data_IF_148282229904
#
_entry.id   IF_148282229904
#
_cell.length_a   1.000
_cell.length_b   1.000
_cell.length_c   1.000
_cell.angle_alpha   90.00
_cell.angle_beta   90.00
_cell.angle_gamma   90.00
#
_symmetry.space_group_name_H-M   'P 1'
#
loop_
_entity.id
_entity.type
_entity.pdbx_description
1 polymer ?
#
# COMPACT_ATOMS: atom_id res chain seq x y z
N UNK A 1 -4.44 -13.57 18.73
CA UNK A 1 -4.31 -12.47 17.72
C UNK A 1 -5.25 -12.78 16.33
N UNK A 2 -5.77 -12.11 16.49
CA UNK A 2 -6.71 -12.23 14.48
C UNK A 2 -5.96 -11.46 13.99
N UNK A 3 -5.60 -12.27 12.66
CA UNK A 3 -5.06 -11.30 11.26
C UNK A 3 -6.10 -10.28 11.14
N UNK A 4 -5.65 -9.06 10.62
CA UNK A 4 -6.62 -8.26 10.34
C UNK A 4 -6.60 -7.69 8.49
N UNK A 5 -7.28 -8.43 7.98
CA UNK A 5 -7.26 -8.34 6.37
C UNK A 5 -7.40 -6.98 5.55
N UNK A 6 -8.18 -6.08 6.71
CA UNK A 6 -8.86 -4.87 6.36
C UNK A 6 -7.77 -3.77 5.57
N UNK A 7 -6.40 -3.94 6.32
CA UNK A 7 -5.11 -3.54 6.04
C UNK A 7 -4.84 -3.21 4.76
N UNK A 8 -4.88 -4.58 4.56
CA UNK A 8 -5.08 -4.77 2.39
C UNK A 8 -5.61 -3.68 1.38
N UNK A 9 -7.05 -3.47 2.55
CA UNK A 9 -7.29 -2.39 1.56
C UNK A 9 -7.05 -1.04 1.82
N UNK A 10 -5.35 -0.64 2.59
CA UNK A 10 -4.65 0.31 2.24
C UNK A 10 -4.94 0.80 0.60
N UNK A 11 -5.14 2.09 0.73
CA UNK A 11 -4.70 2.76 -0.83
C UNK A 11 -3.36 3.39 -0.98
N UNK A 12 -3.37 3.28 -2.18
CA UNK A 12 -1.79 4.23 -2.27
C UNK A 12 -1.49 5.38 -2.21
N UNK A 13 -0.06 6.04 -1.92
CA UNK A 13 -0.47 7.20 -1.20
C UNK A 13 -0.49 7.98 -2.55
N UNK A 14 -1.26 8.65 -2.39
CA UNK A 14 -1.35 10.23 -3.13
C UNK A 14 -0.47 10.72 -3.78
N UNK A 15 -0.23 10.93 -4.66
CA UNK A 15 1.03 11.47 -5.32
C UNK A 15 1.81 12.96 -4.82
N UNK A 16 0.68 13.56 -4.46
CA UNK A 16 1.64 15.02 -3.73
C UNK A 16 2.32 14.57 -2.18
N UNK A 17 1.89 13.63 -2.18
CA UNK A 17 2.94 12.91 -0.64
C UNK A 17 3.66 11.71 -0.90
N UNK A 18 4.23 11.80 -1.90
CA UNK A 18 5.27 10.99 -2.67
C UNK A 18 6.51 11.53 -2.10
N UNK A 19 7.31 10.34 -1.03
CA UNK A 19 8.38 11.37 -0.74
C UNK A 19 8.89 11.55 0.65
N UNK A 20 7.58 12.38 1.01
CA UNK A 20 7.40 11.80 2.43
C UNK A 20 7.01 10.67 2.91
N UNK A 21 7.16 10.45 4.03
CA UNK A 21 7.63 8.82 5.21
C UNK A 21 7.87 9.68 6.63
N UNK A 22 7.62 8.88 7.50
CA UNK A 22 7.82 9.08 8.91
C UNK A 22 9.13 8.61 9.39
N UNK A 23 9.98 7.76 8.57
CA UNK A 23 11.08 7.84 8.78
C UNK A 23 12.00 8.74 8.47
N UNK A 24 11.96 9.80 7.15
CA UNK A 24 12.98 10.84 6.70
C UNK A 24 12.91 11.76 7.44
N UNK A 25 10.96 11.96 7.94
CA UNK A 25 10.83 12.96 9.10
C UNK A 25 11.16 13.01 10.66
N UNK A 26 11.27 12.16 10.94
CA UNK A 26 11.47 11.69 12.09
C UNK A 26 12.44 10.86 12.73
N UNK A 27 13.77 10.79 11.85
CA UNK A 27 14.96 10.14 12.01
C UNK A 27 14.48 8.33 12.24
N UNK A 28 16.05 7.80 11.63
CA UNK A 28 16.09 6.61 11.49
C UNK A 28 16.07 5.73 12.99
N UNK A 29 16.58 6.30 13.98
CA UNK A 29 16.61 6.10 15.23
C UNK A 29 14.90 5.83 16.26
N UNK A 30 13.91 6.75 15.74
CA UNK A 30 12.34 6.60 16.15
C UNK A 30 12.16 5.55 14.70
N UNK A 31 12.71 5.51 13.93
CA UNK A 31 11.72 4.50 13.05
C UNK A 31 12.28 2.80 13.41
N UNK A 32 13.20 2.62 13.73
CA UNK A 32 14.19 1.59 13.90
C UNK A 32 13.24 0.88 15.43
N UNK A 33 13.28 2.06 16.43
CA UNK A 33 12.34 1.75 17.72
C UNK A 33 10.59 1.27 17.42
N UNK A 34 10.36 2.51 16.69
CA UNK A 34 8.59 1.81 16.53
C UNK A 34 8.39 0.95 15.60
N UNK A 35 9.45 0.23 14.48
CA UNK A 35 9.45 -0.55 13.79
C UNK A 35 9.13 -2.17 14.40
N UNK A 36 10.13 -2.32 15.48
CA UNK A 36 10.16 -3.29 16.48
C UNK A 36 9.14 -3.49 17.18
N UNK A 37 8.90 -2.46 17.70
CA UNK A 37 7.70 -2.02 19.17
C UNK A 37 6.24 -3.00 18.03
N UNK A 38 6.32 -2.30 16.58
CA UNK A 38 5.14 -3.19 15.59
C UNK A 38 5.38 -4.38 15.57
N UNK A 39 6.41 -5.23 15.22
CA UNK A 39 6.67 -6.60 15.12
C UNK A 39 6.91 -6.98 16.34
N UNK A 40 7.16 -6.72 17.60
CA UNK A 40 6.85 -7.55 18.72
C UNK A 40 5.38 -7.67 19.14
N UNK A 41 4.63 -6.62 18.70
CA UNK A 41 3.09 -6.90 19.47
C UNK A 41 2.39 -7.22 18.64
N UNK A 42 2.54 -7.63 17.65
CA UNK A 42 1.99 -9.18 16.87
C UNK A 42 2.96 -10.23 17.07
N UNK A 43 3.38 -10.33 17.84
CA UNK A 43 4.07 -12.21 18.30
C UNK A 43 4.73 -12.11 17.11
N UNK A 44 5.52 -11.42 16.03
CA UNK A 44 6.19 -11.43 14.95
C UNK A 44 5.22 -11.72 13.55
N UNK A 45 3.75 -11.88 13.91
CA UNK A 45 3.17 -12.18 12.87
C UNK A 45 2.71 -10.52 11.79
N UNK A 46 2.40 -11.34 10.54
CA UNK A 46 2.06 -9.96 9.62
C UNK A 46 0.44 -9.82 10.44
N UNK A 47 0.26 -8.59 10.69
CA UNK A 47 -0.73 -8.27 10.85
C UNK A 47 -2.18 -8.07 10.01
N UNK A 48 -1.50 -8.53 8.98
CA UNK A 48 -2.52 -8.42 7.95
C UNK A 48 -3.04 -10.07 7.78
N UNK A 49 -2.34 -10.76 7.72
CA UNK A 49 -2.51 -12.43 7.50
C UNK A 49 -2.42 -13.52 8.70
N UNK A 50 -1.42 -12.93 9.73
CA UNK A 50 -1.17 -13.87 10.68
C UNK A 50 -0.14 -14.81 10.73
N UNK A 51 0.77 -14.59 9.46
CA UNK A 51 1.74 -15.32 9.46
C UNK A 51 2.68 -15.04 10.18
N UNK A 52 3.43 -15.96 10.66
CA UNK A 52 4.67 -15.70 11.39
C UNK A 52 5.91 -15.12 10.67
N UNK A 53 6.70 -14.61 10.71
CA UNK A 53 7.75 -14.34 10.32
C UNK A 53 8.72 -15.00 9.16
N UNK A 54 8.90 -16.14 10.32
CA UNK A 54 9.90 -17.61 9.77
C UNK A 54 9.31 -18.50 8.72
N UNK A 55 7.75 -18.20 8.62
CA UNK A 55 6.66 -19.12 7.91
C UNK A 55 6.19 -18.26 6.46
N UNK A 56 6.66 -16.75 6.32
CA UNK A 56 6.45 -15.65 5.73
C UNK A 56 7.29 -16.00 4.29
N UNK A 57 6.69 -15.97 3.21
CA UNK A 57 6.79 -16.59 1.93
C UNK A 57 8.03 -15.20 1.15
N UNK A 58 8.47 -15.24 0.30
CA UNK A 58 9.64 -14.57 -0.33
C UNK A 58 10.78 -13.89 0.48
N UNK A 59 10.09 -13.80 1.91
CA UNK A 59 11.02 -13.16 3.21
C UNK A 59 10.97 -13.99 4.61
N UNK A 60 11.66 -14.38 5.06
CA UNK A 60 11.57 -14.65 6.55
C UNK A 60 11.59 -13.78 7.61
N UNK A 61 11.31 -12.25 7.54
CA UNK A 61 11.44 -11.31 8.07
C UNK A 61 9.71 -10.66 7.47
N UNK A 62 9.37 -9.48 8.40
CA UNK A 62 8.28 -8.47 8.61
C UNK A 62 9.20 -7.34 8.36
N UNK A 63 8.59 -6.13 7.14
CA UNK A 63 8.44 -5.03 7.00
C UNK A 63 6.93 -4.26 7.56
N UNK A 64 7.83 -2.94 8.47
CA UNK A 64 7.11 -2.06 8.65
C UNK A 64 5.89 -1.41 7.18
N UNK A 65 4.71 -0.67 7.73
CA UNK A 65 4.33 -0.28 6.75
C UNK A 65 3.47 0.59 7.58
N UNK A 66 2.90 2.23 7.28
CA UNK A 66 2.59 3.08 7.53
C UNK A 66 1.09 3.03 7.39
N UNK A 67 -0.03 2.89 8.43
CA UNK A 67 -1.14 3.32 8.45
C UNK A 67 -1.51 4.72 8.49
N UNK A 68 -2.38 4.80 7.16
CA UNK A 68 -2.83 6.43 7.03
C UNK A 68 -4.34 6.37 7.41
N UNK A 69 -4.75 7.65 8.39
CA UNK A 69 -6.20 7.97 8.09
C UNK A 69 -5.91 9.62 7.27
N UNK A 70 -6.97 9.11 5.91
CA UNK A 70 -7.37 9.87 4.59
C UNK A 70 -7.96 10.60 4.88
N UNK A 71 -8.11 11.71 4.85
CA UNK A 71 -9.74 12.64 4.33
C UNK A 71 -9.02 13.50 2.68
N UNK A 72 -9.63 12.93 1.77
CA UNK A 72 -9.02 13.17 0.49
C UNK A 72 -10.27 14.26 -0.15
N UNK A 73 -11.17 14.65 0.73
CA UNK A 73 -11.92 16.30 -0.01
C UNK A 73 -10.95 17.30 0.81
N UNK A 74 -10.28 17.07 2.10
CA UNK A 74 -9.51 17.95 2.46
C UNK A 74 -8.13 17.86 2.00
N UNK A 75 -7.32 17.19 1.65
CA UNK A 75 -6.05 16.52 1.28
C UNK A 75 -4.48 15.90 2.42
N UNK A 76 -6.18 15.71 3.86
CA UNK A 76 -5.08 15.16 4.65
C UNK A 76 -4.78 13.77 5.22
N UNK A 77 -3.77 13.39 4.93
CA UNK A 77 -3.42 12.32 5.40
C UNK A 77 -2.38 12.48 7.13
N UNK A 78 -3.16 11.59 7.66
CA UNK A 78 -2.49 11.15 8.99
C UNK A 78 -2.16 9.56 9.44
N UNK A 79 -0.80 10.10 9.55
CA UNK A 79 -0.10 8.66 9.96
C UNK A 79 -0.74 8.45 11.43
N UNK A 80 -1.38 6.70 11.41
CA UNK A 80 -1.96 6.25 12.78
C UNK A 80 -1.39 5.65 13.51
N UNK A 81 -0.73 4.63 12.74
CA UNK A 81 0.24 3.30 13.49
C UNK A 81 1.34 2.59 12.53
N UNK A 82 2.41 2.35 13.08
CA UNK A 82 3.02 1.34 12.31
C UNK A 82 2.89 0.60 12.65
N UNK A 83 2.30 -0.71 11.36
CA UNK A 83 2.08 -2.36 11.20
C UNK A 83 2.99 -3.53 10.60
N UNK A 84 3.58 -4.31 11.26
CA UNK A 84 3.85 -5.20 10.22
C UNK A 84 3.70 -5.75 9.79
N UNK A 85 3.93 -6.59 8.48
CA UNK A 85 3.36 -6.84 7.33
C UNK A 85 4.47 -7.59 6.69
N UNK A 86 3.97 -8.98 6.40
CA UNK A 86 4.93 -10.12 5.42
C UNK A 86 5.07 -9.12 3.64
N UNK A 87 6.15 -10.14 3.57
CA UNK A 87 6.25 -9.45 2.20
C UNK A 87 5.38 -9.30 1.44
N UNK A 88 4.33 -10.34 0.80
CA UNK A 88 3.57 -10.41 0.17
C UNK A 88 2.22 -9.65 0.65
N UNK A 89 1.79 -9.41 1.62
CA UNK A 89 1.05 -8.71 2.31
C UNK A 89 1.47 -6.86 1.76
N UNK A 90 2.30 -6.73 2.10
CA UNK A 90 3.16 -5.20 1.92
C UNK A 90 3.01 -4.74 0.73
N UNK A 91 3.52 -5.93 -0.22
CA UNK A 91 3.31 -5.41 -1.59
C UNK A 91 2.62 -5.96 -2.45
N UNK A 92 1.21 -6.26 -2.04
CA UNK A 92 -0.12 -6.65 -2.18
C UNK A 92 -0.81 -4.58 -1.82
N UNK A 93 -0.25 -3.79 -1.16
CA UNK A 93 -0.51 -2.88 -0.86
C UNK A 93 0.31 -1.90 -1.87
N UNK A 94 1.36 -2.05 -2.15
CA UNK A 94 1.54 -1.19 -3.39
C UNK A 94 2.10 -1.53 -4.46
N UNK A 95 0.64 -2.33 -4.94
CA UNK A 95 0.66 -2.88 -6.31
C UNK A 95 1.45 -2.12 -7.35
N UNK A 96 1.11 -0.67 -7.28
CA UNK A 96 1.59 -0.19 -8.73
C UNK A 96 2.96 0.04 -9.10
N UNK A 97 3.83 0.02 -7.53
CA UNK A 97 5.02 -0.18 -7.42
C UNK A 97 5.43 -1.48 -8.14
N UNK A 98 4.80 -2.80 -7.68
CA UNK A 98 5.15 -3.81 -8.20
C UNK A 98 4.83 -4.09 -9.42
N UNK A 99 3.91 -3.26 -10.39
CA UNK A 99 3.04 -3.07 -11.55
C UNK A 99 4.81 -2.42 -12.74
N UNK A 100 5.53 -1.16 -11.72
CA UNK A 100 6.41 -0.42 -12.56
C UNK A 100 7.77 -1.65 -12.39
N UNK A 101 7.87 -2.27 -11.20
CA UNK A 101 9.07 -3.05 -11.28
C UNK A 101 8.93 -3.78 -12.61
N UNK A 102 8.07 -4.82 -12.50
CA UNK A 102 7.60 -5.74 -13.73
C UNK A 102 7.95 -5.49 -14.92
N UNK A 103 6.99 -4.19 -15.58
CA UNK A 103 7.28 -3.62 -16.72
C UNK A 103 8.59 -3.61 -16.78
N UNK A 104 9.54 -2.87 -15.89
CA UNK A 104 11.06 -2.41 -16.22
C UNK A 104 11.88 -3.73 -16.79
N UNK A 105 11.59 -5.08 -16.56
CA UNK A 105 12.15 -6.54 -16.22
C UNK A 105 12.88 -6.58 -15.28
N UNK A 106 13.05 -5.91 -13.72
CA UNK A 106 13.70 -6.51 -12.96
C UNK A 106 13.44 -7.84 -12.63
N UNK A 107 14.81 -8.87 -13.00
CA UNK A 107 14.94 -10.13 -12.75
C UNK A 107 14.45 -10.81 -11.46
N UNK A 108 14.67 -9.68 -10.21
CA UNK A 108 14.47 -10.40 -8.88
C UNK A 108 13.07 -10.40 -8.56
N UNK A 109 12.12 -9.64 -9.28
CA UNK A 109 10.89 -9.37 -9.13
C UNK A 109 10.27 -9.98 -10.34
N UNK A 110 9.54 -11.16 -10.56
CA UNK A 110 9.36 -11.94 -11.89
C UNK A 110 7.89 -11.51 -11.85
N UNK A 111 7.45 -11.93 -12.91
CA UNK A 111 5.82 -11.40 -13.32
C UNK A 111 5.36 -12.29 -12.30
N UNK A 112 5.42 -13.94 -12.34
CA UNK A 112 5.31 -14.94 -11.37
C UNK A 112 5.12 -14.42 -10.07
N UNK A 113 5.51 -13.64 -9.45
CA UNK A 113 5.97 -13.30 -7.78
C UNK A 113 4.79 -12.40 -8.26
N UNK A 114 4.70 -11.36 -8.69
CA UNK A 114 3.71 -10.29 -8.89
C UNK A 114 1.99 -10.62 -8.75
N UNK A 115 1.76 -11.78 -9.56
CA UNK A 115 0.63 -12.45 -10.07
C UNK A 115 0.41 -13.50 -8.52
N UNK A 116 1.29 -14.18 -8.31
CA UNK A 116 0.85 -15.05 -6.87
C UNK A 116 0.56 -13.63 -5.81
N UNK A 117 1.31 -12.52 -6.06
CA UNK A 117 1.33 -11.65 -4.34
C UNK A 117 -0.39 -10.78 -4.86
N UNK A 118 -0.83 -10.69 -5.78
CA UNK A 118 -1.78 -10.38 -6.44
C UNK A 118 -3.28 -11.33 -6.13
N UNK A 119 -2.62 -12.19 -6.65
CA UNK A 119 -4.09 -13.31 -6.37
C UNK A 119 -4.06 -13.97 -4.38
N UNK A 120 -2.92 -13.66 -4.25
CA UNK A 120 -3.12 -13.89 -3.04
C UNK A 120 -3.76 -13.01 -1.98
N UNK A 121 -3.55 -11.66 -2.16
CA UNK A 121 -4.00 -10.53 -1.57
C UNK A 121 -5.47 -10.20 -2.19
N UNK A 122 -6.45 -10.51 -2.84
CA UNK A 122 -7.14 -10.70 -3.43
C UNK A 122 -8.32 -11.59 -2.64
N UNK A 123 -7.92 -12.85 -2.49
CA UNK A 123 -8.27 -14.10 -1.57
C UNK A 123 -8.26 -13.63 -0.40
N UNK A 124 -7.29 -13.00 0.04
CA UNK A 124 -7.39 -12.87 1.92
C UNK A 124 -8.89 -11.39 1.86
N UNK A 125 -8.79 -10.68 1.06
CA UNK A 125 -9.96 -9.79 1.20
C UNK A 125 -11.45 -10.41 0.81
N UNK A 126 -11.68 -11.58 -0.36
CA UNK A 126 -12.47 -12.12 -0.67
C UNK A 126 -13.06 -12.62 1.02
N UNK A 127 -12.31 -13.62 1.62
CA UNK A 127 -12.50 -14.19 2.57
C UNK A 127 -13.07 -13.13 3.77
N UNK A 128 -12.23 -12.24 3.80
CA UNK A 128 -12.58 -11.45 4.95
C UNK A 128 -14.32 -10.51 5.08
N UNK A 129 -13.88 -9.77 3.50
CA UNK A 129 -15.09 -9.53 2.94
C UNK A 129 -16.92 -10.77 3.46
N UNK A 130 -16.37 -11.61 2.71
CA UNK A 130 -17.73 -13.12 2.99
C UNK A 130 -18.15 -12.56 4.80
N UNK A 131 -17.33 -12.01 5.28
CA UNK A 131 -18.02 -12.17 6.53
C UNK A 131 -18.32 -10.94 6.90
N UNK A 132 -18.82 -9.62 6.45
CA UNK A 132 -19.15 -8.37 6.76
C UNK A 132 -20.18 -8.59 6.16
N UNK A 133 -21.20 -7.01 6.73
CA UNK A 133 -22.34 -6.91 6.39
C UNK A 133 -22.43 -6.44 4.79
N UNK A 134 -23.79 -6.70 4.20
CA UNK A 134 -23.79 -5.96 2.57
C UNK A 134 -23.14 -7.03 1.47
N UNK A 135 -22.22 -8.25 2.05
CA UNK A 135 -21.37 -8.51 1.33
C UNK A 135 -22.47 -9.77 0.77
N UNK A 136 -23.33 -9.66 -0.65
CA UNK A 136 -24.12 -11.13 -1.37
C UNK A 136 -23.36 -11.98 -2.07
N UNK A 137 -23.45 -12.79 -2.35
CA UNK A 137 -22.84 -13.92 -3.16
C UNK A 137 -23.53 -13.75 -4.56
N UNK A 138 -23.06 -13.28 -5.40
CA UNK A 138 -23.35 -13.05 -6.70
C UNK A 138 -24.32 -11.54 -7.17
N UNK A 139 -24.04 -10.32 -6.05
CA UNK A 139 -24.63 -9.17 -5.86
C UNK A 139 -23.78 -7.92 -6.68
N UNK A 140 -24.11 -7.77 -8.02
CA UNK A 140 -23.29 -7.17 -8.99
C UNK A 140 -21.79 -6.65 -8.78
N UNK A 141 -20.92 -8.02 -9.20
CA UNK A 141 -19.50 -7.81 -8.92
C UNK A 141 -19.18 -7.58 -10.66
N UNK A 142 -18.02 -6.84 -10.46
CA UNK A 142 -17.50 -6.30 -11.74
C UNK A 142 -17.30 -7.56 -13.21
N UNK A 143 -17.67 -7.26 -14.21
CA UNK A 143 -18.02 -8.18 -15.11
C UNK A 143 -16.60 -9.39 -15.28
N UNK A 144 -15.89 -9.06 -15.04
CA UNK A 144 -14.50 -9.84 -14.15
C UNK A 144 -13.94 -10.59 -13.88
N UNK A 145 -15.26 -10.85 -12.85
CA UNK A 145 -14.94 -11.37 -11.53
C UNK A 145 -14.57 -10.71 -10.20
N UNK A 146 -14.48 -11.27 -9.06
CA UNK A 146 -14.87 -11.18 -7.53
C UNK A 146 -13.23 -10.32 -7.22
N UNK A 147 -12.43 -9.86 -7.97
CA UNK A 147 -11.44 -9.12 -7.50
C UNK A 147 -11.33 -7.46 -7.38
N UNK A 148 -10.59 -7.37 -6.64
CA UNK A 148 -10.51 -5.70 -6.35
C UNK A 148 -9.10 -5.31 -6.94
N UNK A 149 -8.19 -5.86 -6.90
CA UNK A 149 -7.27 -5.63 -7.63
C UNK A 149 -6.44 -6.45 -9.06
N UNK A 150 -6.83 -6.10 -10.46
CA UNK A 150 -6.52 -6.67 -11.55
C UNK A 150 -5.23 -6.40 -12.05
N UNK A 151 -4.46 -7.73 -12.38
CA UNK A 151 -3.21 -7.18 -12.73
C UNK A 151 -3.02 -6.62 -13.84
N UNK A 152 -2.20 -5.82 -14.09
CA UNK A 152 -1.54 -4.62 -15.10
C UNK A 152 -2.48 -3.65 -15.21
N UNK A 153 -3.21 -3.53 -14.21
CA UNK A 153 -4.38 -2.40 -14.48
C UNK A 153 -4.43 -1.42 -13.19
N UNK A 154 -4.94 -0.07 -13.33
CA UNK A 154 -4.41 0.79 -12.52
C UNK A 154 -5.88 0.30 -11.35
N UNK A 155 -5.06 0.12 -9.90
CA UNK A 155 -5.71 0.22 -8.49
C UNK A 155 -6.56 1.25 -8.40
N UNK A 156 -7.87 1.36 -8.49
CA UNK A 156 -8.57 2.48 -7.40
C UNK A 156 -8.76 2.30 -6.24
N UNK A 157 -9.30 3.19 -4.89
CA UNK A 157 -9.64 2.81 -4.11
C UNK A 157 -10.84 2.40 -3.82
N UNK A 158 -10.79 1.31 -2.76
CA UNK A 158 -11.61 -0.02 -2.85
C UNK A 158 -12.92 0.61 -2.51
N UNK A 159 -13.57 1.57 -1.41
CA UNK A 159 -14.69 2.24 -1.79
C UNK A 159 -15.28 2.71 -3.12
N UNK A 160 -14.81 3.01 -4.19
CA UNK A 160 -15.23 3.25 -5.58
C UNK A 160 -15.06 2.05 -6.11
N UNK A 161 -14.42 1.07 -6.10
CA UNK A 161 -14.80 -0.47 -6.55
C UNK A 161 -16.09 -1.11 -6.13
N UNK A 162 -16.42 -1.15 -5.05
CA UNK A 162 -17.26 -1.85 -3.83
C UNK A 162 -18.16 -0.58 -2.96
N UNK A 163 -18.74 0.49 -4.10
CA UNK A 163 -19.47 1.24 -3.17
C UNK A 163 -20.72 0.87 -2.06
N UNK A 164 -21.07 -0.06 -2.35
CA UNK A 164 -21.78 -0.93 -1.68
C UNK A 164 -21.91 -1.72 -0.47
N UNK A 165 -20.26 -2.38 -0.16
CA UNK A 165 -19.73 -2.72 0.63
C UNK A 165 -19.47 -1.96 2.47
N UNK A 166 -20.13 -2.06 2.85
CA UNK A 166 -19.73 -1.41 4.47
C UNK A 166 -18.56 -1.75 5.08
N UNK A 167 -17.55 -1.57 5.01
CA UNK A 167 -16.47 -1.92 5.99
C UNK A 167 -15.98 -0.52 6.91
N UNK A 168 -16.84 -0.75 8.18
CA UNK A 168 -16.88 0.24 9.14
C UNK A 168 -15.47 0.95 8.97
N UNK A 169 -14.07 0.23 9.41
CA UNK A 169 -12.60 1.07 9.87
C UNK A 169 -12.31 1.65 8.34
N UNK A 170 -12.60 1.73 6.99
CA UNK A 170 -13.13 2.22 5.84
C UNK A 170 -13.57 3.68 5.87
N UNK A 171 -13.27 5.13 5.85
CA UNK A 171 -13.58 6.18 5.60
C UNK A 171 -14.46 6.09 4.41
N UNK A 172 -15.86 6.76 3.98
CA UNK A 172 -16.08 7.14 3.38
C UNK A 172 -15.45 7.44 2.31
N UNK A 173 -15.67 7.70 0.80
CA UNK A 173 -14.92 8.23 -0.43
C UNK A 173 -15.64 9.40 -0.74
N UNK A 174 -15.20 10.88 -0.24
CA UNK A 174 -15.63 11.80 -0.80
C UNK A 174 -15.59 11.92 -2.46
N UNK A 175 -16.62 12.15 -3.29
CA UNK A 175 -16.57 12.59 -4.72
C UNK A 175 -15.43 13.37 -5.30
N UNK A 176 -15.18 14.58 -4.20
CA UNK A 176 -14.65 15.07 -4.80
C UNK A 176 -13.29 14.90 -4.15
N UNK A 177 -11.79 15.16 -4.76
CA UNK A 177 -10.14 15.12 -3.89
C UNK A 177 -10.07 16.43 -3.98
N UNK A 178 -9.39 16.91 -3.45
CA UNK A 178 -8.24 17.95 -2.81
C UNK A 178 -7.39 18.10 -3.90
N UNK A 179 -7.10 19.34 -4.74
CA UNK A 179 -5.70 19.65 -5.02
C UNK A 179 -4.52 19.84 -4.52
N UNK A 180 -3.24 19.51 -5.59
CA UNK A 180 -2.12 19.22 -5.13
C UNK A 180 -2.01 19.92 -3.98
N UNK A 181 -1.91 21.16 -3.61
CA UNK A 181 -1.66 21.96 -2.95
C UNK A 181 -2.12 22.11 -1.84
N UNK A 182 -3.15 21.46 -1.44
CA UNK A 182 -4.56 21.03 -0.33
C UNK A 182 -3.40 19.78 0.29
N UNK A 183 -3.06 18.85 -0.53
CA UNK A 183 -2.57 17.48 0.08
C UNK A 183 -1.34 17.87 1.49
N UNK A 184 -1.54 17.48 2.37
CA UNK A 184 -0.52 17.53 3.45
C UNK A 184 -0.80 15.93 4.58
N UNK A 185 0.70 16.03 4.66
CA UNK A 185 0.81 14.57 5.88
C UNK A 185 0.69 14.93 6.97
N UNK A 186 0.25 14.53 8.23
CA UNK A 186 0.45 14.74 9.23
C UNK A 186 0.95 13.66 9.99
N UNK A 187 2.30 14.12 10.70
CA UNK A 187 3.23 12.96 11.71
C UNK A 187 3.16 13.54 13.09
N UNK A 188 3.39 12.65 13.79
CA UNK A 188 3.31 13.26 15.53
C UNK A 188 2.68 14.88 15.77
N UNK A 189 1.66 14.77 15.09
CA UNK A 189 0.52 15.87 15.32
C UNK A 189 1.69 17.57 14.48
N UNK A 190 2.75 16.88 13.60
CA UNK A 190 3.32 18.08 12.62
C UNK A 190 2.75 17.99 11.09
N UNK A 191 2.26 18.88 10.49
CA UNK A 191 1.93 19.06 9.17
C UNK A 191 3.26 19.19 8.63
N UNK A 192 3.17 18.84 7.29
CA UNK A 192 4.32 18.11 6.12
C UNK A 192 3.98 18.52 4.96
N UNK A 193 3.87 19.17 4.03
CA UNK A 193 3.36 19.40 2.36
C UNK A 193 4.39 19.22 1.42
N UNK A 194 3.85 18.54 0.39
CA UNK A 194 4.58 18.27 -1.04
C UNK A 194 5.53 18.62 -1.31
N UNK A 195 6.96 18.06 -1.79
CA UNK A 195 8.19 18.28 -2.05
C UNK A 195 8.06 18.94 -3.54
N UNK A 196 7.04 18.59 -4.14
CA UNK A 196 6.59 19.00 -5.88
C UNK A 196 5.30 20.40 -5.52
N UNK A 197 5.95 21.07 -6.37
CA UNK A 197 4.78 22.28 -6.87
C UNK A 197 3.87 21.46 -7.62
N UNK A 198 3.63 20.13 -8.33
CA UNK A 198 2.91 19.96 -9.57
C UNK A 198 2.92 18.97 -9.80
N UNK A 199 2.16 18.01 -10.53
CA UNK A 199 2.06 16.96 -10.87
C UNK A 199 3.01 16.65 -12.30
N UNK A 200 3.70 17.79 -13.14
CA UNK A 200 4.66 17.98 -13.80
C UNK A 200 6.06 17.73 -13.45
N UNK A 201 6.08 18.30 -12.61
CA UNK A 201 7.78 18.30 -11.41
C UNK A 201 7.75 16.70 -10.89
N UNK A 202 6.37 16.26 -10.15
CA UNK A 202 6.93 15.19 -10.00
C UNK A 202 6.85 13.73 -10.77
N UNK A 203 6.00 13.68 -12.09
CA UNK A 203 6.58 12.77 -12.98
C UNK A 203 7.70 13.27 -13.71
N UNK A 204 8.07 14.40 -13.62
CA UNK A 204 9.52 14.35 -14.57
C UNK A 204 10.39 14.05 -13.37
N UNK A 205 10.72 13.83 -12.14
CA UNK A 205 11.39 13.25 -10.95
C UNK A 205 11.16 11.96 -11.21
N UNK A 206 10.31 11.23 -11.26
CA UNK A 206 9.78 9.90 -10.93
C UNK A 206 10.25 8.88 -12.15
N UNK A 207 10.16 9.76 -13.19
CA UNK A 207 10.56 9.43 -14.94
C UNK A 207 12.02 9.12 -15.24
N UNK A 208 12.72 10.87 -14.16
CA UNK A 208 13.79 10.99 -14.49
C UNK A 208 15.02 9.46 -13.17
N UNK A 209 14.23 9.44 -12.05
CA UNK A 209 14.41 8.21 -11.24
C UNK A 209 14.37 6.55 -12.14
N UNK A 210 13.46 6.13 -12.80
CA UNK A 210 12.92 5.13 -13.18
C UNK A 210 13.95 4.88 -14.62
N UNK A 211 14.06 6.02 -15.15
CA UNK A 211 15.36 5.92 -16.25
C UNK A 211 16.82 5.85 -15.51
N UNK A 212 17.11 6.15 -15.03
CA UNK A 212 18.16 5.67 -14.09
C UNK A 212 18.46 4.04 -13.65
N UNK A 213 17.60 3.82 -13.35
CA UNK A 213 16.95 2.58 -12.79
C UNK A 213 17.23 1.44 -13.74
N UNK A 214 16.65 1.71 -15.43
CA UNK A 214 16.62 1.04 -16.76
C UNK A 214 17.91 0.74 -17.06
N UNK A 215 18.82 2.04 -17.15
CA UNK A 215 19.91 2.13 -16.98
C UNK A 215 20.89 1.23 -16.44
N UNK A 216 20.80 1.06 -15.28
CA UNK A 216 21.68 0.44 -13.73
C UNK A 216 20.75 -1.00 -14.17
N UNK A 217 19.87 -1.27 -14.25
CA UNK A 217 19.84 -2.63 -14.65
C UNK A 217 19.95 -3.44 -16.00
N UNK A 218 20.20 -2.68 -16.70
CA UNK A 218 21.05 -2.69 -18.25
C UNK A 218 22.64 -2.98 -17.96
N UNK A 219 23.36 -2.45 -17.00
CA UNK A 219 24.54 -2.50 -16.72
C UNK A 219 24.99 -4.06 -15.37
N UNK A 220 25.64 -4.64 -16.11
CA UNK A 220 25.67 -5.63 -14.49
C UNK A 220 26.13 -5.17 -13.27
N UNK A 221 25.96 -4.95 -12.41
CA UNK A 221 26.39 -5.17 -10.83
C UNK A 221 26.00 -4.67 -9.91
N UNK A 222 25.80 -5.62 -9.07
CA UNK A 222 26.04 -5.86 -7.15
C UNK A 222 25.27 -5.23 -6.35
N UNK A 223 24.08 -5.22 -5.63
CA UNK A 223 23.61 -5.22 -4.54
C UNK A 223 22.09 -4.11 -4.66
#
# INVERSE_FOLDING_TARGET
>A
MNPNPIILLHPNIPKPLHGLNPRTLLGQEWWDRVRKEAYAKHDYRCHACGVHKSKAKYHRWLEAHEIYRYDFATGRAEMVEIVALCHSCHNFIHDGRMQEIVKAGDLNFTVKKYLDILERGNRLIELHLKTCQGWREGGSMHPEGNRWKHPFQPTQPFQRVFPLVNVPELEAICEETAGWSDWHLIVAGMKFHSQFKDESEWAAHYGALNAKKSVSLSGVFKW
#
